data_IF_171863407338
#
_entry.id   IF_171863407338
#
_cell.length_a   1.000
_cell.length_b   1.000
_cell.length_c   1.000
_cell.angle_alpha   90.00
_cell.angle_beta   90.00
_cell.angle_gamma   90.00
#
_symmetry.space_group_name_H-M   'P 1'
#
loop_
_entity.id
_entity.type
_entity.pdbx_description
1 polymer ?
#
# COMPACT_ATOMS: atom_id res chain seq x y z
N UNK A 1 0.98 12.09 -0.11
CA UNK A 1 2.76 11.54 0.14
C UNK A 1 3.55 13.09 0.81
N UNK A 2 3.68 13.07 1.66
CA UNK A 2 4.23 14.30 2.99
C UNK A 2 5.89 13.85 2.81
N UNK A 3 6.39 13.19 1.92
CA UNK A 3 7.85 13.45 1.95
C UNK A 3 8.16 12.39 1.01
N UNK A 4 9.62 12.73 0.37
CA UNK A 4 9.72 11.95 -0.96
C UNK A 4 10.16 10.66 -0.56
N UNK A 5 9.17 9.98 -0.56
CA UNK A 5 9.42 8.05 -0.58
C UNK A 5 9.87 7.67 -1.17
N UNK A 6 11.58 7.38 -1.13
CA UNK A 6 12.06 6.53 -1.84
C UNK A 6 11.65 5.05 -2.03
N UNK A 7 11.01 4.36 -0.97
CA UNK A 7 10.41 3.12 -1.18
C UNK A 7 9.27 2.72 -2.12
N UNK A 8 8.70 4.20 -2.68
CA UNK A 8 7.88 4.05 -3.98
C UNK A 8 8.33 4.14 -5.42
N UNK A 9 9.28 4.21 -5.70
CA UNK A 9 10.46 4.74 -6.74
C UNK A 9 10.56 3.29 -7.55
N UNK A 10 10.02 3.09 -8.77
CA UNK A 10 10.51 1.68 -9.72
C UNK A 10 10.17 0.70 -9.67
N UNK A 11 10.13 -0.71 -10.40
CA UNK A 11 8.83 -1.61 -10.97
C UNK A 11 8.72 -1.87 -8.87
N UNK A 12 7.51 -2.60 -9.10
CA UNK A 12 7.35 -3.30 -7.69
C UNK A 12 7.14 -4.56 -8.07
N UNK A 13 7.70 -5.56 -6.89
CA UNK A 13 7.81 -7.03 -6.95
C UNK A 13 7.10 -7.39 -5.47
N UNK A 14 6.59 -8.24 -5.05
CA UNK A 14 6.51 -8.73 -4.45
C UNK A 14 7.26 -8.86 -2.59
N UNK A 15 8.79 -8.81 -3.17
CA UNK A 15 9.50 -8.80 -2.32
C UNK A 15 9.95 -7.46 -1.78
N UNK A 16 10.01 -6.56 -2.83
CA UNK A 16 9.77 -5.31 -2.65
C UNK A 16 8.91 -4.46 -1.65
N UNK A 17 7.42 -4.97 -1.83
CA UNK A 17 6.20 -4.93 -1.03
C UNK A 17 6.40 -5.40 0.29
N UNK A 18 6.99 -6.77 0.41
CA UNK A 18 7.32 -6.91 1.97
C UNK A 18 8.35 -6.78 2.25
N UNK A 19 9.22 -5.66 1.41
CA UNK A 19 10.58 -5.00 2.24
C UNK A 19 10.26 -4.10 3.54
N UNK A 20 11.76 -3.91 4.14
CA UNK A 20 11.31 -3.10 5.47
C UNK A 20 10.41 -1.71 6.26
N UNK A 21 10.19 -1.45 4.81
CA UNK A 21 9.03 -0.08 4.76
C UNK A 21 7.46 -0.27 6.40
N UNK A 22 7.59 0.59 7.03
CA UNK A 22 6.29 0.33 8.00
C UNK A 22 5.04 0.39 7.19
N UNK A 23 4.17 -0.24 7.28
CA UNK A 23 2.58 -0.35 6.34
C UNK A 23 1.42 0.18 7.09
N UNK A 24 0.92 0.88 7.00
CA UNK A 24 -0.49 1.36 7.40
C UNK A 24 -1.55 0.98 7.11
N UNK A 25 -2.18 0.41 7.61
CA UNK A 25 -3.13 -0.23 7.12
C UNK A 25 -4.73 0.38 7.48
N UNK A 26 -6.11 0.23 6.29
CA UNK A 26 -6.88 0.85 6.57
C UNK A 26 -8.15 -0.09 7.32
N UNK A 27 -8.55 -0.38 8.60
CA UNK A 27 -9.77 -0.81 8.92
C UNK A 27 -10.32 -1.02 10.02
N UNK A 28 -11.77 -0.93 9.97
CA UNK A 28 -12.39 -0.32 10.48
C UNK A 28 -12.51 -1.06 11.62
N UNK A 29 -12.39 -2.94 11.51
CA UNK A 29 -11.61 -3.60 12.78
C UNK A 29 -10.97 -3.52 13.64
N UNK A 30 -9.61 -2.52 12.96
CA UNK A 30 -8.43 -2.70 13.44
C UNK A 30 -7.56 -3.71 13.00
N UNK A 31 -8.04 -4.47 11.89
CA UNK A 31 -7.68 -5.58 11.64
C UNK A 31 -5.69 -5.08 10.74
N UNK A 32 -4.80 -6.16 11.54
CA UNK A 32 -3.63 -5.51 10.67
C UNK A 32 -3.10 -6.92 9.99
N UNK A 33 -3.59 -7.93 9.70
CA UNK A 33 -3.77 -9.02 8.57
C UNK A 33 -4.61 -8.94 8.07
N UNK A 34 -4.78 -9.36 6.82
CA UNK A 34 -5.83 -9.35 5.11
C UNK A 34 -5.36 -10.22 4.39
N UNK A 35 -5.78 -10.65 3.30
CA UNK A 35 -5.55 -11.04 2.40
C UNK A 35 -4.32 -10.90 1.31
N UNK A 36 -3.70 -9.63 2.07
CA UNK A 36 -2.28 -9.99 1.12
C UNK A 36 -1.12 -9.76 1.64
N UNK A 37 -1.29 -10.19 3.02
CA UNK A 37 -0.67 -11.51 4.26
C UNK A 37 -0.98 -12.44 4.17
N UNK A 38 -2.27 -12.91 3.63
CA UNK A 38 -1.91 -14.31 3.17
C UNK A 38 -0.98 -14.82 1.68
N UNK A 39 -1.49 -13.73 0.98
CA UNK A 39 -0.95 -14.03 -0.22
C UNK A 39 1.29 -14.15 -0.13
N UNK A 40 1.15 -12.92 0.56
CA UNK A 40 2.95 -12.82 0.65
C UNK A 40 3.22 -14.09 1.59
N UNK A 41 2.44 -14.71 2.43
CA UNK A 41 2.98 -15.84 3.44
C UNK A 41 3.44 -17.21 2.30
N UNK A 42 2.32 -17.93 1.38
CA UNK A 42 2.03 -18.20 0.10
C UNK A 42 3.66 -18.01 -0.97
N UNK A 43 4.63 -17.23 -0.48
CA UNK A 43 5.51 -16.90 -1.41
C UNK A 43 6.93 -16.50 -0.70
N UNK A 44 6.30 -17.08 1.05
CA UNK A 44 7.12 -17.04 1.93
C UNK A 44 7.82 -15.57 2.70
N UNK A 45 7.15 -14.72 2.00
CA UNK A 45 7.69 -13.51 2.83
C UNK A 45 6.52 -12.84 3.81
N UNK A 46 6.78 -11.87 4.44
CA UNK A 46 6.26 -11.10 5.33
C UNK A 46 6.42 -9.47 5.09
N UNK A 47 5.73 -8.49 5.06
CA UNK A 47 5.47 -7.05 5.15
C UNK A 47 5.42 -6.65 7.00
N UNK A 48 5.43 -5.80 7.19
CA UNK A 48 5.57 -4.66 9.00
C UNK A 48 4.47 -4.24 8.22
N UNK A 49 3.17 -4.29 9.48
CA UNK A 49 2.46 -3.77 9.45
C UNK A 49 2.55 -2.94 10.94
N UNK A 50 2.55 -1.63 10.95
CA UNK A 50 2.53 -0.97 12.24
C UNK A 50 1.43 0.09 12.64
N UNK A 51 0.90 -0.10 12.20
CA UNK A 51 -0.20 0.87 12.44
C UNK A 51 -1.76 0.19 11.61
N UNK A 52 -2.36 0.51 12.13
CA UNK A 52 -4.29 0.17 11.84
C UNK A 52 -4.95 1.87 12.05
N UNK A 53 -5.91 2.51 10.86
CA UNK A 53 -6.92 3.28 11.29
C UNK A 53 -8.36 2.81 10.65
N UNK A 54 -9.31 3.15 11.77
CA UNK A 54 -10.84 2.87 11.40
C UNK A 54 -11.35 3.67 9.67
N UNK A 55 -10.66 4.39 9.23
CA UNK A 55 -11.13 5.01 8.21
C UNK A 55 -10.46 6.07 7.47
N UNK A 56 -10.22 6.08 5.68
CA UNK A 56 -9.84 5.95 4.78
C UNK A 56 -9.24 7.51 4.85
N UNK A 57 -10.06 8.74 4.89
CA UNK A 57 -9.79 9.91 5.42
C UNK A 57 -8.57 10.38 6.75
N UNK A 58 -8.84 9.38 7.43
CA UNK A 58 -7.83 9.50 8.79
C UNK A 58 -6.50 8.55 8.21
N UNK A 59 -6.30 7.74 7.42
CA UNK A 59 -5.16 7.03 6.96
C UNK A 59 -4.75 8.10 6.19
N UNK A 60 -5.36 9.40 5.32
CA UNK A 60 -4.17 10.25 4.95
C UNK A 60 -3.69 10.71 5.17
N UNK A 61 -3.69 11.27 6.49
CA UNK A 61 -2.99 12.11 7.68
C UNK A 61 -1.27 11.76 8.06
N UNK A 62 -1.27 9.91 8.35
CA UNK A 62 -0.83 9.36 9.12
C UNK A 62 0.84 9.37 8.18
N UNK A 63 0.97 8.99 7.25
CA UNK A 63 1.71 9.22 6.26
C UNK A 63 2.20 10.55 5.96
N UNK A 64 1.83 11.66 6.16
CA UNK A 64 2.39 13.10 6.03
C UNK A 64 3.39 13.31 6.75
N UNK A 65 3.19 12.66 8.23
CA UNK A 65 4.09 13.11 9.72
C UNK A 65 4.93 11.52 9.71
N UNK A 66 4.90 10.67 9.06
CA UNK A 66 5.78 9.18 8.95
C UNK A 66 5.88 8.97 7.59
N UNK A 67 6.80 7.92 8.04
CA UNK A 67 7.73 7.30 7.03
C UNK A 67 6.49 5.69 6.78
N UNK A 68 5.77 5.61 6.86
CA UNK A 68 4.60 4.49 6.98
C UNK A 68 4.01 4.92 5.43
N UNK A 69 4.01 3.60 4.59
CA UNK A 69 3.31 3.32 3.32
C UNK A 69 1.95 3.20 3.94
N UNK A 70 1.05 3.83 2.91
CA UNK A 70 -0.35 2.99 3.14
C UNK A 70 -0.71 2.44 1.47
N UNK A 71 -1.59 1.63 1.33
CA UNK A 71 -2.13 1.34 0.42
C UNK A 71 -4.09 2.12 0.11
N UNK A 72 -3.41 2.34 -1.05
CA UNK A 72 -5.20 3.03 -1.41
C UNK A 72 -5.40 3.17 -2.77
N UNK A 73 -6.29 3.05 -3.31
CA UNK A 73 -7.39 2.48 -4.54
C UNK A 73 -7.06 3.64 -5.49
N UNK A 74 -7.26 3.28 -6.50
CA UNK A 74 -6.71 3.78 -7.80
C UNK A 74 -8.00 5.16 -8.37
N UNK A 75 -9.37 5.25 -7.48
CA UNK A 75 -9.88 6.11 -7.81
C UNK A 75 -10.09 7.16 -6.72
N UNK A 76 -9.27 6.66 -5.58
CA UNK A 76 -8.84 7.78 -4.79
C UNK A 76 -8.16 8.55 -5.00
N UNK A 77 -7.48 8.83 -6.04
CA UNK A 77 -6.47 9.91 -6.64
C UNK A 77 -6.95 10.21 -7.90
N UNK A 78 -6.37 11.75 -7.94
CA UNK A 78 -6.99 12.48 -9.51
C UNK A 78 -6.33 11.68 -10.65
N UNK A 79 -7.22 10.78 -11.47
CA UNK A 79 -6.54 10.07 -12.78
C UNK A 79 -5.15 10.75 -13.21
N UNK A 80 -3.89 10.14 -13.11
CA UNK A 80 -3.10 10.50 -14.28
C UNK A 80 -2.90 10.06 -15.73
N UNK A 81 -2.58 10.51 -16.26
CA UNK A 81 -2.50 9.79 -17.55
C UNK A 81 -1.79 8.86 -17.22
N UNK A 82 -2.37 7.21 -18.46
CA UNK A 82 -1.46 6.11 -18.18
C UNK A 82 0.22 6.34 -18.38
N UNK A 83 1.07 5.66 -17.57
CA UNK A 83 2.18 5.71 -17.85
C UNK A 83 1.95 4.76 -19.49
N UNK A 84 2.88 5.30 -20.97
CA UNK A 84 3.14 4.65 -22.03
C UNK A 84 3.78 3.27 -21.46
N UNK A 85 2.84 2.03 -21.49
CA UNK A 85 4.12 0.50 -21.22
C UNK A 85 3.01 0.34 -19.56
N UNK A 86 2.19 0.58 -18.92
CA UNK A 86 1.76 0.37 -17.86
C UNK A 86 0.36 -0.58 -18.56
N UNK A 87 0.19 -1.98 -18.81
CA UNK A 87 -0.71 -2.66 -19.26
C UNK A 87 -1.84 -2.46 -17.79
N UNK A 88 -2.91 -1.57 -18.06
CA UNK A 88 -4.02 -2.03 -17.18
C UNK A 88 -4.40 -3.18 -16.87
N UNK A 89 -3.65 -3.90 -15.63
CA UNK A 89 -4.29 -4.77 -15.29
C UNK A 89 -5.32 -4.20 -14.50
N UNK A 90 -6.14 -4.04 -14.90
CA UNK A 90 -8.40 -4.36 -13.83
C UNK A 90 -8.99 -4.30 -14.43
N UNK A 91 -9.45 -6.28 -14.42
CA UNK A 91 -10.59 -6.40 -14.91
C UNK A 91 -10.78 -8.07 -15.68
N UNK A 92 -10.65 -8.93 -14.46
CA UNK A 92 -11.35 -9.89 -14.71
C UNK A 92 -12.01 -10.72 -13.68
N UNK A 93 -12.95 -10.95 -12.31
CA UNK A 93 -14.40 -10.93 -12.76
C UNK A 93 -15.70 -10.20 -12.65
#
# INVERSE_FOLDING_TARGET
>A
MGREHRAVEGEWTPERFAGKAGRLVVSRRGRQHGPIDDALAELGLGRRVVASVGTFPASLFVPRETDLIGLITTYSTTPTPPTPGCARAYGSR
#
